data_IF_156044680101
#
_entry.id   IF_156044680101
#
_cell.length_a   1.000
_cell.length_b   1.000
_cell.length_c   1.000
_cell.angle_alpha   90.00
_cell.angle_beta   90.00
_cell.angle_gamma   90.00
#
_symmetry.space_group_name_H-M   'P 1'
#
loop_
_entity.id
_entity.type
_entity.pdbx_description
1 polymer ?
#
# COMPACT_ATOMS: atom_id res chain seq x y z
N UNK A 1 -34.12 40.48 51.14
CA UNK A 1 -32.64 39.56 50.75
C UNK A 1 -32.91 39.50 49.52
N UNK A 2 -31.85 39.64 48.29
CA UNK A 2 -31.99 39.36 46.75
C UNK A 2 -31.44 38.02 46.97
N UNK A 3 -31.98 37.04 46.62
CA UNK A 3 -31.39 36.16 46.14
C UNK A 3 -30.71 35.84 44.76
N UNK A 4 -29.36 36.19 44.64
CA UNK A 4 -29.30 36.12 43.20
C UNK A 4 -29.01 34.57 42.61
N UNK A 5 -29.67 34.39 42.04
CA UNK A 5 -29.42 32.97 40.98
C UNK A 5 -28.87 33.29 39.75
N UNK A 6 -27.52 32.76 40.04
CA UNK A 6 -26.38 32.45 39.10
C UNK A 6 -26.72 31.20 38.43
N UNK A 7 -26.91 31.46 37.20
CA UNK A 7 -27.53 30.23 36.09
C UNK A 7 -25.87 30.11 35.20
N UNK A 8 -25.05 29.00 35.69
CA UNK A 8 -24.20 28.46 35.02
C UNK A 8 -24.33 27.88 33.82
N UNK A 9 -24.32 28.20 32.80
CA UNK A 9 -24.34 27.83 31.70
C UNK A 9 -23.63 26.71 31.11
N UNK A 10 -22.72 25.46 31.75
CA UNK A 10 -22.53 24.44 31.29
C UNK A 10 -21.95 24.83 29.59
N UNK A 11 -21.73 25.33 29.07
CA UNK A 11 -20.23 24.62 27.49
C UNK A 11 -20.28 23.62 27.39
N UNK A 12 -20.86 22.68 26.99
CA UNK A 12 -20.34 21.37 26.70
C UNK A 12 -19.77 21.17 25.63
N UNK A 13 -18.63 21.88 25.13
CA UNK A 13 -17.55 21.93 23.92
C UNK A 13 -17.65 20.01 23.52
N UNK A 14 -18.69 19.39 22.99
CA UNK A 14 -18.49 18.61 22.30
C UNK A 14 -17.50 18.83 21.02
N UNK A 15 -16.27 18.38 21.76
CA UNK A 15 -15.42 17.60 20.77
C UNK A 15 -16.07 16.89 19.74
N UNK A 16 -16.94 17.01 18.55
CA UNK A 16 -17.36 15.92 18.02
C UNK A 16 -16.09 15.55 17.14
N UNK A 17 -15.69 14.51 17.11
CA UNK A 17 -14.54 13.79 15.90
C UNK A 17 -15.22 13.70 15.31
N UNK A 18 -14.74 14.00 13.56
CA UNK A 18 -15.39 13.68 12.41
C UNK A 18 -14.87 11.77 12.35
N UNK A 19 -15.84 11.08 12.61
CA UNK A 19 -15.73 10.17 12.01
C UNK A 19 -15.17 9.31 10.31
N UNK A 20 -14.50 8.63 10.01
CA UNK A 20 -14.04 8.05 8.95
C UNK A 20 -15.82 7.74 8.51
N UNK A 21 -16.18 8.09 7.03
CA UNK A 21 -16.72 7.87 6.18
C UNK A 21 -16.55 7.29 5.21
N UNK A 22 -17.25 6.12 4.12
CA UNK A 22 -17.14 5.90 2.98
C UNK A 22 -18.51 5.76 1.84
N UNK A 23 -18.69 6.73 1.08
CA UNK A 23 -19.70 6.42 0.26
C UNK A 23 -19.71 5.91 -1.17
N UNK A 24 -20.45 5.12 -1.34
CA UNK A 24 -20.42 4.34 -2.62
C UNK A 24 -20.58 5.74 -3.95
N UNK A 25 -19.39 5.39 -4.47
CA UNK A 25 -19.57 5.93 -5.85
C UNK A 25 -19.84 5.22 -7.00
N UNK A 26 -19.50 4.22 -7.52
CA UNK A 26 -19.65 3.37 -8.65
C UNK A 26 -19.26 1.90 -8.18
N UNK A 27 -19.99 0.85 -9.11
CA UNK A 27 -19.66 -0.14 -9.05
C UNK A 27 -19.11 -0.70 -10.50
N UNK A 28 -17.98 -1.13 -10.56
CA UNK A 28 -17.69 -1.91 -11.85
C UNK A 28 -17.60 -3.11 -11.55
N UNK A 29 -18.12 -3.81 -13.09
CA UNK A 29 -18.38 -5.02 -13.65
C UNK A 29 -16.80 -5.39 -14.21
N UNK A 30 -16.04 -6.36 -13.65
CA UNK A 30 -14.72 -6.82 -13.96
C UNK A 30 -14.92 -7.69 -14.49
N UNK A 31 -14.00 -8.46 -15.85
CA UNK A 31 -14.05 -9.90 -16.28
C UNK A 31 -12.75 -10.39 -15.38
N UNK A 32 -12.45 -11.71 -14.86
CA UNK A 32 -11.32 -12.13 -14.62
C UNK A 32 -10.24 -11.28 -14.15
N UNK A 33 -9.60 -10.49 -14.79
CA UNK A 33 -8.70 -9.80 -14.54
C UNK A 33 -8.44 -9.17 -13.19
N UNK A 34 -7.80 -9.16 -12.51
CA UNK A 34 -7.60 -8.19 -11.11
C UNK A 34 -7.07 -7.04 -11.67
N UNK A 35 -8.21 -5.97 -11.19
CA UNK A 35 -8.07 -4.60 -11.19
C UNK A 35 -6.71 -4.09 -10.10
N UNK A 36 -5.70 -3.91 -10.16
CA UNK A 36 -4.50 -3.67 -9.24
C UNK A 36 -4.53 -2.21 -8.87
N UNK A 37 -5.20 -1.46 -9.51
CA UNK A 37 -4.56 0.07 -9.48
C UNK A 37 -5.04 1.01 -10.64
N UNK A 38 -5.45 1.89 -10.02
CA UNK A 38 -5.86 3.37 -11.02
C UNK A 38 -4.89 4.45 -10.72
N UNK A 39 -4.01 4.84 -11.65
CA UNK A 39 -3.38 6.03 -11.50
C UNK A 39 -4.01 7.78 -11.48
N UNK A 40 -3.38 8.67 -11.28
CA UNK A 40 -3.26 10.03 -11.37
C UNK A 40 -4.29 10.52 -12.58
N UNK A 41 -3.71 9.77 -13.74
CA UNK A 41 -3.89 9.80 -15.25
C UNK A 41 -5.37 9.41 -15.72
N UNK A 42 -6.21 8.57 -14.79
CA UNK A 42 -7.26 7.47 -15.24
C UNK A 42 -6.72 6.19 -15.90
N UNK A 43 -5.31 5.58 -15.87
CA UNK A 43 -5.46 4.72 -16.32
C UNK A 43 -5.55 3.52 -15.41
N UNK A 44 -6.32 2.55 -15.92
CA UNK A 44 -6.25 1.58 -14.83
C UNK A 44 -5.65 0.65 -15.18
N UNK A 45 -5.25 -0.19 -14.16
CA UNK A 45 -3.99 -1.18 -14.27
C UNK A 45 -4.85 -3.02 -14.03
N UNK A 46 -4.26 -3.67 -14.44
CA UNK A 46 -5.17 -4.98 -14.81
C UNK A 46 -3.86 -6.22 -14.76
N UNK A 47 -3.63 -6.77 -13.78
CA UNK A 47 -3.06 -8.15 -13.84
C UNK A 47 -3.92 -9.10 -13.60
N UNK A 48 -3.21 -10.02 -14.79
CA UNK A 48 -3.63 -11.34 -15.10
C UNK A 48 -2.16 -12.25 -14.37
N UNK A 49 -1.99 -13.32 -14.31
CA UNK A 49 -0.79 -14.05 -13.43
C UNK A 49 -0.07 -13.74 -14.43
N UNK A 50 0.25 -13.69 -15.52
CA UNK A 50 1.16 -13.49 -16.47
C UNK A 50 1.65 -11.72 -17.45
N UNK A 51 0.59 -11.36 -17.07
CA UNK A 51 0.59 -10.14 -18.07
C UNK A 51 -0.36 -9.05 -17.75
N UNK A 52 0.75 -7.58 -17.11
CA UNK A 52 0.17 -6.39 -17.01
C UNK A 52 -0.54 -6.03 -18.10
N UNK A 53 -1.92 -4.84 -17.95
CA UNK A 53 -2.48 -4.23 -18.81
C UNK A 53 -2.49 -2.91 -18.10
N UNK A 54 -2.39 -2.09 -18.82
CA UNK A 54 -2.60 -0.36 -18.73
C UNK A 54 -3.06 0.28 -19.78
N UNK A 55 -3.99 0.75 -19.09
CA UNK A 55 -5.28 1.34 -20.11
C UNK A 55 -6.16 2.49 -19.80
N UNK A 56 -6.67 3.46 -20.82
CA UNK A 56 -7.61 4.19 -20.29
C UNK A 56 -8.38 4.58 -21.71
N UNK A 57 -9.45 5.45 -21.79
CA UNK A 57 -10.43 5.40 -22.84
C UNK A 57 -9.54 6.01 -24.41
N UNK A 58 -7.80 6.38 -24.15
CA UNK A 58 -7.54 6.37 -25.35
C UNK A 58 -6.57 5.78 -25.94
N UNK A 59 -5.64 4.96 -25.06
CA UNK A 59 -4.50 4.49 -24.99
C UNK A 59 -4.30 2.97 -24.01
N UNK A 60 -3.58 2.30 -24.74
CA UNK A 60 -3.56 0.71 -23.91
C UNK A 60 -2.10 0.06 -23.77
N UNK A 61 -1.66 -0.23 -22.90
CA UNK A 61 -0.24 -0.86 -22.90
C UNK A 61 0.05 -1.80 -22.43
N UNK A 62 0.28 -3.13 -23.00
CA UNK A 62 0.33 -4.08 -22.23
C UNK A 62 2.36 -4.47 -22.21
N UNK A 63 2.17 -5.42 -21.12
CA UNK A 63 3.76 -6.09 -20.19
C UNK A 63 3.63 -7.34 -20.15
N UNK A 64 4.48 -8.00 -20.68
CA UNK A 64 4.07 -9.55 -19.78
C UNK A 64 5.78 -10.16 -20.08
N UNK A 65 6.50 -10.74 -19.27
CA UNK A 65 7.73 -11.22 -19.61
C UNK A 65 7.68 -12.77 -18.75
N UNK A 66 7.52 -13.75 -19.77
CA UNK A 66 7.12 -15.17 -19.58
C UNK A 66 7.80 -15.97 -18.58
N UNK A 67 9.31 -15.46 -18.85
CA UNK A 67 10.69 -16.19 -18.32
C UNK A 67 10.97 -16.28 -17.20
N UNK A 68 10.24 -14.85 -16.44
CA UNK A 68 9.94 -14.47 -14.73
C UNK A 68 9.18 -15.15 -14.13
N UNK A 69 7.97 -16.09 -14.64
CA UNK A 69 7.16 -16.48 -13.82
C UNK A 69 6.01 -15.70 -13.62
N UNK A 70 5.07 -16.21 -12.61
CA UNK A 70 4.01 -15.27 -12.00
C UNK A 70 4.39 -13.77 -11.32
N UNK A 71 3.70 -12.80 -11.08
CA UNK A 71 3.79 -11.54 -10.73
C UNK A 71 3.62 -11.74 -9.16
N UNK A 72 4.51 -11.70 -8.74
CA UNK A 72 4.69 -11.76 -6.91
C UNK A 72 3.64 -10.27 -6.69
N UNK A 73 4.09 -9.13 -6.80
CA UNK A 73 3.42 -7.65 -6.25
C UNK A 73 3.81 -6.69 -7.68
N UNK A 74 2.78 -5.66 -7.73
CA UNK A 74 3.07 -5.24 -8.28
C UNK A 74 2.51 -3.16 -7.66
N UNK A 75 3.63 -2.37 -7.87
CA UNK A 75 3.13 -1.05 -7.15
C UNK A 75 3.18 0.08 -8.44
N UNK A 76 2.37 0.63 -8.21
CA UNK A 76 1.97 2.00 -9.57
C UNK A 76 2.02 3.18 -8.64
N UNK A 77 2.26 3.39 -7.38
CA UNK A 77 1.98 4.66 -6.87
C UNK A 77 2.90 5.67 -7.28
N UNK A 78 3.87 5.59 -7.97
CA UNK A 78 4.58 6.70 -8.70
C UNK A 78 3.92 6.23 -10.41
N UNK A 79 3.43 7.17 -11.00
CA UNK A 79 2.45 7.17 -11.94
C UNK A 79 3.73 7.17 -13.19
N UNK A 80 4.95 7.68 -13.10
CA UNK A 80 5.95 7.58 -14.36
C UNK A 80 6.50 6.20 -14.23
N UNK A 81 6.59 5.38 -13.32
CA UNK A 81 7.39 4.20 -12.99
C UNK A 81 6.29 3.06 -12.36
N UNK A 82 6.42 2.04 -12.93
CA UNK A 82 5.65 0.86 -13.01
C UNK A 82 6.36 -0.47 -11.83
N UNK A 83 6.78 -0.86 -11.16
CA UNK A 83 7.40 -1.37 -10.30
C UNK A 83 6.86 -2.73 -10.11
N UNK A 84 7.25 -4.07 -11.08
CA UNK A 84 6.97 -5.48 -11.03
C UNK A 84 8.12 -6.65 -10.21
N UNK A 85 7.38 -7.14 -8.86
CA UNK A 85 8.25 -8.11 -8.38
C UNK A 85 8.15 -9.61 -8.74
N UNK A 86 8.95 -10.42 -9.17
CA UNK A 86 8.59 -11.53 -9.18
C UNK A 86 9.72 -12.36 -8.56
N UNK A 87 8.78 -12.94 -7.41
CA UNK A 87 9.21 -13.92 -6.57
C UNK A 87 10.02 -15.51 -6.65
N UNK A 88 9.64 -15.98 -7.64
CA UNK A 88 9.92 -17.45 -7.80
C UNK A 88 11.54 -17.01 -8.48
N UNK A 89 11.78 -16.04 -9.21
CA UNK A 89 12.89 -15.41 -9.93
C UNK A 89 13.54 -14.85 -9.45
N UNK A 90 13.67 -14.48 -7.92
CA UNK A 90 13.97 -13.75 -7.31
C UNK A 90 14.22 -12.22 -8.43
N UNK A 91 13.31 -11.16 -8.88
CA UNK A 91 13.95 -10.29 -9.80
C UNK A 91 12.67 -9.26 -9.79
N UNK A 92 13.16 -7.80 -9.75
CA UNK A 92 12.45 -6.75 -9.79
C UNK A 92 12.78 -6.04 -11.51
N UNK A 93 11.20 -5.58 -11.88
CA UNK A 93 11.65 -5.41 -13.23
C UNK A 93 10.81 -3.56 -12.91
N UNK A 94 11.46 -2.97 -13.65
CA UNK A 94 10.93 -1.17 -13.40
C UNK A 94 10.28 -1.26 -14.75
N UNK A 95 9.31 -0.23 -15.23
CA UNK A 95 8.71 0.01 -16.06
C UNK A 95 8.73 1.39 -16.34
N UNK A 96 9.00 2.03 -17.47
CA UNK A 96 8.01 3.93 -17.71
C UNK A 96 6.84 3.70 -17.62
N UNK A 97 6.62 4.52 -17.70
CA UNK A 97 5.07 5.10 -18.02
C UNK A 97 3.90 4.35 -19.24
N UNK A 98 4.80 3.66 -20.20
CA UNK A 98 4.64 3.35 -20.92
C UNK A 98 4.37 1.93 -21.40
N UNK A 99 4.66 1.49 -20.13
CA UNK A 99 5.12 -0.12 -19.75
C UNK A 99 6.57 -0.56 -20.31
N UNK A 100 7.27 0.28 -21.18
CA UNK A 100 8.86 0.05 -21.85
C UNK A 100 9.73 -0.34 -20.56
N UNK A 101 10.40 -1.38 -20.17
CA UNK A 101 11.80 -1.94 -19.18
C UNK A 101 13.11 -0.40 -19.36
N UNK A 102 12.39 -0.17 -18.24
CA UNK A 102 13.53 0.49 -17.49
C UNK A 102 14.86 -0.03 -16.98
N UNK A 103 14.68 -1.36 -16.67
CA UNK A 103 15.72 -2.25 -15.91
C UNK A 103 15.13 -3.11 -15.47
N UNK A 104 15.96 -4.42 -15.13
CA UNK A 104 16.21 -5.93 -14.34
C UNK A 104 16.61 -5.66 -13.51
N UNK A 105 16.85 -6.18 -12.46
CA UNK A 105 17.82 -6.55 -11.16
C UNK A 105 17.17 -8.15 -10.94
N UNK A 106 17.98 -9.18 -11.25
CA UNK A 106 17.76 -10.37 -10.40
C UNK A 106 18.77 -10.40 -9.68
N UNK A 107 18.37 -10.09 -8.41
CA UNK A 107 19.12 -10.17 -7.25
C UNK A 107 19.65 -11.80 -6.97
N UNK A 108 19.63 -12.69 -8.06
CA UNK A 108 20.61 -13.76 -7.36
C UNK A 108 21.94 -13.48 -7.57
N UNK A 109 22.06 -12.87 -9.05
CA UNK A 109 23.15 -12.27 -9.18
C UNK A 109 23.98 -10.91 -8.84
N UNK A 110 23.67 -10.69 -7.76
CA UNK A 110 24.26 -9.87 -7.01
C UNK A 110 25.70 -10.52 -6.34
N UNK A 111 26.38 -9.50 -6.24
CA UNK A 111 27.78 -10.07 -5.56
C UNK A 111 27.53 -10.13 -3.81
N UNK A 112 26.43 -9.43 -3.27
CA UNK A 112 25.60 -9.56 -1.87
C UNK A 112 23.97 -10.31 -2.27
N UNK A 113 24.41 -11.36 -2.62
CA UNK A 113 23.25 -12.38 -2.58
C UNK A 113 22.05 -11.78 -1.81
N UNK A 114 20.83 -11.37 -2.61
CA UNK A 114 19.68 -11.36 -1.71
C UNK A 114 18.54 -12.37 -1.79
N UNK A 115 17.82 -12.80 -1.03
CA UNK A 115 16.45 -13.52 -0.89
C UNK A 115 15.30 -12.29 -0.41
N UNK A 116 14.84 -11.75 -1.63
CA UNK A 116 13.67 -10.92 -1.17
C UNK A 116 12.64 -11.55 -1.34
N UNK A 117 11.69 -11.28 0.24
CA UNK A 117 10.29 -12.00 0.12
C UNK A 117 9.12 -10.76 -0.28
N UNK A 118 9.87 -9.42 -0.04
CA UNK A 118 8.77 -8.11 -0.09
C UNK A 118 9.61 -7.12 -1.09
N UNK A 119 8.81 -6.43 -1.65
CA UNK A 119 8.95 -4.69 -2.39
C UNK A 119 8.25 -3.89 -2.62
N UNK A 120 9.13 -2.61 -2.63
CA UNK A 120 7.78 -1.58 -2.35
C UNK A 120 8.80 -0.42 -2.55
N UNK A 121 8.31 0.28 -3.76
CA UNK A 121 8.87 1.51 -4.14
C UNK A 121 9.46 2.93 -3.12
N UNK A 122 9.89 3.53 -3.29
CA UNK A 122 10.36 4.97 -2.57
C UNK A 122 11.33 5.80 -3.03
N UNK A 123 11.27 6.75 -3.09
CA UNK A 123 12.02 7.97 -3.62
C UNK A 123 12.94 7.73 -4.94
N UNK A 124 12.68 8.10 -5.82
CA UNK A 124 13.85 8.04 -7.09
C UNK A 124 14.30 6.75 -8.01
N UNK A 125 15.51 6.28 -7.10
CA UNK A 125 15.68 5.11 -8.06
C UNK A 125 15.72 3.88 -7.04
N UNK A 126 15.32 3.96 -5.52
CA UNK A 126 15.21 3.53 -4.02
C UNK A 126 13.88 2.32 -4.29
N UNK A 127 14.14 1.42 -4.00
CA UNK A 127 13.15 0.39 -3.18
C UNK A 127 13.35 -0.07 -1.83
N UNK A 128 12.33 -0.30 -1.01
CA UNK A 128 12.51 -1.00 -0.05
C UNK A 128 12.53 -2.10 -0.14
N UNK A 129 13.56 -3.18 0.41
CA UNK A 129 13.36 -4.46 0.11
C UNK A 129 13.46 -5.65 1.51
N UNK A 130 12.32 -6.64 2.12
CA UNK A 130 12.66 -7.80 2.61
C UNK A 130 14.09 -8.89 2.54
N UNK A 131 15.04 -8.26 3.22
CA UNK A 131 16.03 -9.53 2.46
C UNK A 131 15.67 -10.70 4.06
N UNK A 132 15.50 -11.92 3.25
CA UNK A 132 15.21 -13.41 4.20
C UNK A 132 16.54 -13.91 5.01
N UNK A 133 17.96 -13.40 3.91
CA UNK A 133 18.57 -14.12 4.55
C UNK A 133 19.20 -13.39 5.93
N UNK A 134 19.55 -11.87 5.65
CA UNK A 134 19.99 -10.84 6.61
C UNK A 134 18.89 -10.73 7.89
N UNK A 135 18.05 -10.68 7.81
CA UNK A 135 16.04 -10.72 8.16
C UNK A 135 15.70 -9.07 8.13
N UNK A 136 16.21 -8.30 7.13
CA UNK A 136 16.57 -6.84 7.72
C UNK A 136 15.27 -6.97 6.13
N UNK A 137 14.80 -5.01 6.69
CA UNK A 137 14.72 -4.46 5.57
C UNK A 137 15.81 -3.31 4.92
N UNK A 138 15.97 -3.35 4.18
CA UNK A 138 16.80 -2.89 3.19
C UNK A 138 16.21 -1.26 1.81
N UNK A 139 16.92 -0.93 2.45
CA UNK A 139 16.62 0.61 0.88
C UNK A 139 17.94 0.14 0.22
N UNK A 140 17.43 -0.52 -1.43
CA UNK A 140 18.13 -0.77 -1.74
C UNK A 140 18.28 0.82 -3.26
N UNK A 141 18.90 0.35 -3.98
CA UNK A 141 18.99 1.32 -5.32
C UNK A 141 19.51 0.14 -6.40
N UNK A 142 17.82 -0.16 -7.32
CA UNK A 142 18.13 -0.99 -8.43
C UNK A 142 19.22 -0.55 -9.28
N UNK A 143 19.45 0.80 -9.38
CA UNK A 143 20.59 1.29 -10.50
C UNK A 143 21.76 0.89 -9.97
N UNK A 144 22.23 1.25 -9.04
CA UNK A 144 23.91 1.01 -8.51
C UNK A 144 23.50 -0.09 -8.11
N UNK A 145 23.04 -0.78 -7.78
CA UNK A 145 22.71 -2.33 -7.06
C UNK A 145 23.54 -2.05 -5.32
N UNK A 146 23.22 -0.79 -5.06
CA UNK A 146 23.83 -0.90 -3.23
C UNK A 146 22.53 -0.91 -2.95
N UNK A 147 22.36 -1.37 -1.44
CA UNK A 147 21.91 -0.95 -0.04
C UNK A 147 22.59 0.05 0.67
N UNK A 148 21.87 1.31 0.35
CA UNK A 148 22.57 2.64 1.34
C UNK A 148 22.34 2.03 2.57
N UNK A 149 20.59 1.95 3.14
CA UNK A 149 20.57 1.28 4.73
C UNK A 149 19.33 0.37 4.96
N UNK A 150 19.99 -0.05 6.18
CA UNK A 150 19.11 -1.61 6.98
C UNK A 150 18.82 -1.15 8.03
N UNK A 151 17.56 -2.09 8.34
CA UNK A 151 17.37 -2.23 9.77
C UNK A 151 17.88 -2.86 10.44
N UNK A 152 17.52 -2.96 11.68
CA UNK A 152 17.91 -4.03 12.68
C UNK A 152 17.41 -5.77 12.46
N UNK A 153 17.74 -7.01 11.99
CA UNK A 153 17.04 -7.76 12.51
C UNK A 153 15.13 -7.78 12.64
N UNK A 154 14.60 -8.58 11.58
CA UNK A 154 13.05 -8.38 12.34
C UNK A 154 12.85 -9.68 12.32
N UNK A 155 12.89 -9.68 13.49
CA UNK A 155 12.49 -11.90 13.62
C UNK A 155 11.59 -12.20 14.08
N UNK A 156 10.46 -11.16 13.57
CA UNK A 156 8.48 -10.98 13.74
C UNK A 156 8.36 -11.63 12.25
N UNK A 157 7.38 -12.30 11.95
CA UNK A 157 7.01 -12.82 10.51
C UNK A 157 6.26 -11.20 10.23
N UNK A 158 6.82 -10.69 9.22
CA UNK A 158 6.13 -10.04 8.16
C UNK A 158 4.83 -10.61 7.51
N UNK A 159 3.75 -9.64 7.61
CA UNK A 159 2.43 -9.88 7.00
C UNK A 159 2.54 -8.99 5.90
N UNK A 160 2.88 -7.95 5.59
CA UNK A 160 2.81 -7.01 4.27
C UNK A 160 3.51 -5.86 4.81
N UNK A 161 3.77 -4.93 3.42
CA UNK A 161 4.61 -3.66 3.90
C UNK A 161 4.03 -2.80 2.57
N UNK A 162 3.71 -1.72 3.08
CA UNK A 162 3.30 0.10 1.62
C UNK A 162 4.16 0.77 1.90
N UNK A 163 4.69 1.06 1.26
CA UNK A 163 5.24 2.64 1.37
C UNK A 163 4.57 4.03 0.31
N UNK A 164 5.15 5.30 0.94
CA UNK A 164 4.87 6.56 -0.20
C UNK A 164 6.54 6.59 -0.28
N UNK A 165 6.75 8.25 -1.29
CA UNK A 165 8.00 8.55 -1.00
C UNK A 165 8.74 9.09 -0.18
N UNK A 166 7.87 8.90 1.56
CA UNK A 166 8.77 9.70 2.74
C UNK A 166 8.54 8.41 3.78
N UNK A 167 7.57 7.86 3.79
CA UNK A 167 7.54 6.29 4.67
C UNK A 167 7.47 4.91 4.35
N UNK A 168 7.78 4.30 4.95
CA UNK A 168 7.33 2.70 4.74
C UNK A 168 6.76 2.19 6.24
N UNK A 169 5.40 1.52 5.62
CA UNK A 169 5.01 0.92 6.70
C UNK A 169 5.13 -0.26 7.05
N UNK A 170 5.56 -1.06 8.04
CA UNK A 170 5.91 -2.58 7.74
C UNK A 170 4.81 -3.25 8.70
N UNK A 171 3.92 -4.13 8.17
CA UNK A 171 2.94 -4.95 9.30
C UNK A 171 3.86 -6.23 9.38
N UNK A 172 3.83 -6.49 10.83
CA UNK A 172 3.72 -7.77 11.60
C UNK A 172 2.97 -8.48 12.20
N UNK A 173 3.19 -9.74 12.68
CA UNK A 173 2.05 -10.66 13.30
C UNK A 173 2.30 -9.65 14.87
N UNK A 174 3.07 -8.91 15.34
CA UNK A 174 3.20 -8.48 16.47
C UNK A 174 3.03 -6.59 16.30
N UNK A 175 3.16 -6.21 15.15
CA UNK A 175 3.20 -4.43 15.54
C UNK A 175 3.59 -4.11 13.79
N UNK A 176 2.73 -2.67 13.51
CA UNK A 176 2.65 -2.25 12.53
C UNK A 176 3.24 -0.38 13.37
N UNK A 177 4.68 -1.05 12.13
CA UNK A 177 5.80 0.13 12.43
C UNK A 177 6.27 0.90 11.27
N UNK A 178 6.19 2.36 11.50
CA UNK A 178 6.38 3.09 10.28
C UNK A 178 7.91 3.77 10.76
N UNK A 179 8.89 3.73 9.14
CA UNK A 179 9.94 4.38 9.45
C UNK A 179 10.06 5.64 8.44
N UNK A 180 10.75 6.99 8.48
CA UNK A 180 10.86 7.42 7.57
C UNK A 180 12.14 6.66 5.90
N UNK A 181 12.37 7.49 5.37
CA UNK A 181 13.26 7.32 3.90
C UNK A 181 14.28 6.90 4.58
N UNK A 182 15.24 7.12 6.11
CA UNK A 182 16.37 6.74 6.12
C UNK A 182 16.10 5.74 7.24
N UNK A 183 14.94 5.09 7.82
CA UNK A 183 14.72 4.14 8.26
C UNK A 183 14.90 4.01 9.37
N UNK A 184 15.04 5.41 10.16
CA UNK A 184 14.25 5.79 11.16
C UNK A 184 12.96 5.53 11.72
N UNK A 185 12.78 4.74 13.03
CA UNK A 185 11.13 4.74 13.29
C UNK A 185 10.86 5.60 13.92
N UNK A 186 9.63 6.30 13.11
CA UNK A 186 8.22 7.67 13.17
C UNK A 186 7.63 6.88 14.67
N UNK A 187 7.03 5.53 14.35
CA UNK A 187 6.04 5.38 15.15
C UNK A 187 5.84 4.02 15.23
N UNK A 188 5.02 3.17 16.32
CA UNK A 188 4.78 1.88 15.91
C UNK A 188 3.40 1.45 16.97
N UNK A 189 2.74 0.74 16.43
CA UNK A 189 1.81 0.49 16.85
C UNK A 189 1.54 -1.10 17.44
N UNK A 190 1.60 -1.74 18.38
CA UNK A 190 0.72 -3.46 18.25
C UNK A 190 -0.46 -3.45 17.19
N UNK A 191 -0.09 -4.58 16.46
CA UNK A 191 -0.63 -4.88 15.78
C UNK A 191 -2.00 -6.13 16.30
N UNK A 192 -3.13 -5.32 16.33
CA UNK A 192 -4.25 -6.01 16.89
C UNK A 192 -5.21 -6.87 16.00
N UNK A 193 -4.41 -7.50 14.87
CA UNK A 193 -4.75 -8.35 14.22
C UNK A 193 -4.83 -7.95 12.34
N UNK A 194 -4.72 -6.71 12.46
CA UNK A 194 -4.36 -6.60 10.93
C UNK A 194 -3.42 -7.69 10.34
N UNK A 195 -4.35 -7.76 8.86
CA UNK A 195 -3.53 -8.71 7.99
C UNK A 195 -3.54 -8.14 6.88
N UNK A 196 -3.31 -6.97 6.08
CA UNK A 196 -2.97 -6.50 5.25
C UNK A 196 -3.15 -4.70 5.06
N UNK A 197 -2.21 -4.11 4.01
CA UNK A 197 -2.31 -2.53 4.89
C UNK A 197 -1.83 -2.06 2.96
N UNK A 198 -2.86 -0.84 3.06
CA UNK A 198 -2.26 0.18 1.91
C UNK A 198 -2.00 1.08 2.33
N UNK A 199 -1.38 2.28 1.72
CA UNK A 199 -0.93 3.45 2.63
C UNK A 199 -1.52 5.19 1.58
N UNK A 200 -2.02 5.96 1.57
CA UNK A 200 -2.44 7.16 0.82
C UNK A 200 -2.48 8.15 1.94
N UNK A 201 -1.72 8.82 1.07
CA UNK A 201 -1.66 10.54 1.94
C UNK A 201 -1.22 10.16 3.23
N UNK A 202 0.18 9.49 3.93
CA UNK A 202 0.27 9.22 4.85
C UNK A 202 -0.53 8.40 6.11
N UNK A 203 -1.91 8.72 5.27
CA UNK A 203 -3.00 7.61 6.10
C UNK A 203 -2.73 6.12 5.41
N UNK A 204 -3.57 5.29 6.45
CA UNK A 204 -3.55 3.67 6.25
C UNK A 204 -4.92 3.36 5.98
N UNK A 205 -5.04 2.31 5.18
CA UNK A 205 -6.20 1.55 5.00
C UNK A 205 -5.89 -0.17 5.92
N UNK A 206 -6.12 -0.48 6.98
CA UNK A 206 -5.32 -1.72 7.22
C UNK A 206 -7.01 -3.09 7.03
N UNK A 207 -6.49 -4.28 6.79
CA UNK A 207 -7.49 -5.35 6.75
C UNK A 207 -7.15 -5.97 8.16
N UNK A 208 -8.30 -6.29 8.95
CA UNK A 208 -8.88 -7.53 10.29
C UNK A 208 -10.13 -8.02 9.65
N UNK A 209 -10.10 -8.81 8.98
CA UNK A 209 -10.96 -10.00 8.95
C UNK A 209 -11.64 -9.42 7.72
N UNK A 210 -12.83 -9.52 7.69
CA UNK A 210 -13.81 -9.09 6.48
C UNK A 210 -14.40 -7.68 7.16
N UNK A 211 -13.18 -6.77 7.72
CA UNK A 211 -13.64 -5.60 8.75
C UNK A 211 -12.24 -4.57 7.57
N UNK A 212 -12.26 -3.59 7.11
CA UNK A 212 -10.89 -2.40 6.83
C UNK A 212 -11.32 -1.08 7.97
N UNK A 213 -10.05 -0.83 8.69
CA UNK A 213 -9.61 0.12 9.73
C UNK A 213 -8.91 0.81 9.03
N UNK A 214 -9.32 2.22 8.95
CA UNK A 214 -8.64 3.65 8.55
C UNK A 214 -7.75 3.82 9.83
N UNK A 215 -6.77 4.29 9.54
CA UNK A 215 -5.23 4.88 10.86
C UNK A 215 -5.50 6.48 10.20
N UNK A 216 -5.87 7.21 10.72
CA UNK A 216 -5.88 8.95 10.46
C UNK A 216 -4.26 9.06 11.22
N UNK A 217 -3.39 9.54 10.44
CA UNK A 217 -2.07 10.07 10.73
C UNK A 217 -2.19 11.52 11.39
N UNK A 218 -3.16 11.87 11.47
CA UNK A 218 -2.74 13.19 11.70
C UNK A 218 -3.52 13.21 13.45
N UNK A 219 -4.41 12.60 13.80
CA UNK A 219 -5.13 12.05 14.91
C UNK A 219 -4.50 11.19 15.63
N UNK A 220 -3.71 10.22 14.83
CA UNK A 220 -2.97 9.07 15.18
C UNK A 220 -4.37 8.12 15.61
N UNK A 221 -5.27 8.02 15.16
CA UNK A 221 -6.35 7.27 15.49
C UNK A 221 -6.88 5.53 14.73
N UNK A 222 -7.05 4.83 15.37
CA UNK A 222 -7.68 3.89 14.22
C UNK A 222 -8.94 3.68 14.27
N UNK A 223 -10.10 3.83 13.04
CA UNK A 223 -12.00 3.92 13.09
C UNK A 223 -12.08 3.07 12.37
N UNK A 224 -13.05 2.18 12.34
CA UNK A 224 -13.85 1.12 11.23
C UNK A 224 -14.27 1.70 10.52
N UNK A 225 -14.08 1.95 9.31
CA UNK A 225 -14.64 2.08 8.08
C UNK A 225 -15.65 1.67 7.93
N UNK A 226 -17.11 2.20 8.05
CA UNK A 226 -18.37 1.74 7.85
C UNK A 226 -18.47 1.13 5.90
N UNK A 227 -18.55 -0.10 5.89
CA UNK A 227 -19.14 -0.80 5.05
C UNK A 227 -20.26 -1.40 4.60
N UNK A 228 -20.55 -1.37 3.61
CA UNK A 228 -22.62 -2.37 3.54
C UNK A 228 -21.82 -3.80 2.75
N UNK A 229 -20.67 -3.72 2.43
CA UNK A 229 -20.47 -5.53 2.06
C UNK A 229 -19.94 -6.31 2.96
N UNK A 230 -20.05 -7.41 2.85
CA UNK A 230 -19.71 -8.59 3.26
C UNK A 230 -19.04 -9.60 3.33
N UNK A 231 -18.11 -9.31 2.13
CA UNK A 231 -16.64 -9.91 1.47
C UNK A 231 -15.66 -9.01 0.78
N UNK A 232 -14.55 -9.17 1.43
CA UNK A 232 -13.16 -8.45 0.74
C UNK A 232 -12.45 -9.36 0.54
N UNK A 233 -12.19 -9.48 -0.99
CA UNK A 233 -11.66 -10.02 -1.42
C UNK A 233 -10.02 -9.94 -1.73
N UNK A 234 -9.85 -8.88 -1.81
CA UNK A 234 -8.72 -7.41 -1.84
C UNK A 234 -9.37 -6.22 -2.07
N UNK A 235 -8.22 -5.12 -1.67
CA UNK A 235 -8.81 -3.50 -1.90
C UNK A 235 -7.40 -2.75 -2.01
N UNK A 236 -7.31 -1.71 -3.18
CA UNK A 236 -6.38 -0.82 -2.91
C UNK A 236 -6.71 0.67 -2.56
N UNK A 237 -5.82 1.23 -2.67
CA UNK A 237 -6.37 2.71 -2.28
C UNK A 237 -5.75 4.04 -3.67
N UNK A 238 -6.61 4.68 -4.47
CA UNK A 238 -6.06 5.56 -4.99
C UNK A 238 -6.67 7.10 -5.38
N UNK A 239 -5.98 7.60 -5.31
CA UNK A 239 -7.01 9.10 -5.52
C UNK A 239 -7.75 9.46 -4.48
N UNK A 240 -7.93 9.55 -3.48
CA UNK A 240 -8.38 9.38 -2.05
C UNK A 240 -9.98 8.25 -1.97
N UNK A 241 -9.65 7.61 -2.80
CA UNK A 241 -10.68 6.20 -3.00
C UNK A 241 -10.60 5.18 -2.76
N UNK A 242 -11.10 4.31 -1.95
CA UNK A 242 -11.07 3.15 -1.60
C UNK A 242 -11.68 2.14 -2.64
N UNK A 243 -11.36 1.53 -3.32
CA UNK A 243 -11.56 -0.11 -3.92
C UNK A 243 -11.46 -1.02 -3.58
N UNK A 244 -13.07 -1.83 -3.28
CA UNK A 244 -12.88 -3.08 -2.83
C UNK A 244 -12.92 -3.95 -4.47
N UNK A 245 -12.46 -5.09 -4.59
CA UNK A 245 -12.83 -6.24 -5.36
C UNK A 245 -13.77 -7.51 -4.24
N UNK A 246 -14.83 -7.55 -4.94
CA UNK A 246 -15.77 -8.60 -4.50
C UNK A 246 -16.21 -9.32 -5.37
N UNK A 247 -15.47 -10.31 -5.62
CA UNK A 247 -15.65 -11.80 -6.62
C UNK A 247 -15.55 -11.21 -8.35
N UNK A 248 -16.48 -10.55 -8.54
CA UNK A 248 -16.14 -9.91 -10.47
C UNK A 248 -16.42 -8.61 -10.44
N UNK A 249 -16.47 -7.76 -9.27
CA UNK A 249 -16.95 -6.56 -8.25
C UNK A 249 -16.15 -5.67 -8.02
N UNK A 250 -15.82 -4.35 -8.55
CA UNK A 250 -15.44 -3.19 -7.88
C UNK A 250 -15.84 -2.68 -7.19
N UNK A 251 -15.69 -2.37 -6.14
CA UNK A 251 -16.85 -0.62 -5.46
C UNK A 251 -16.07 0.16 -5.03
N UNK A 252 -16.24 1.29 -6.09
CA UNK A 252 -15.26 2.36 -5.11
C UNK A 252 -16.04 2.84 -4.50
N UNK A 253 -15.45 3.50 -3.28
CA UNK A 253 -15.76 4.43 -2.44
C UNK A 253 -14.76 5.75 -1.95
N UNK A 254 -16.00 6.34 -1.91
CA UNK A 254 -15.14 8.05 -1.62
C UNK A 254 -14.43 8.28 -0.07
N UNK A 255 -13.54 8.15 0.50
CA UNK A 255 -13.34 8.18 2.16
C UNK A 255 -13.66 9.88 2.36
N UNK A 256 -14.41 10.11 3.59
CA UNK A 256 -14.40 11.46 3.70
C UNK A 256 -13.93 11.34 5.45
N UNK A 257 -12.55 12.13 6.17
CA UNK A 257 -12.06 12.28 7.10
C UNK A 257 -11.41 13.30 7.35
#
# INVERSE_FOLDING_TARGET
MKTNLILILLLFISTSYSQVTADLIEVISTPRDSMVSIDNFDYSYYLNDKSLKKQNPYTTFNYSNLSLGPVESINTFNPLKTFIFYKDTNALVVLDNRLSEISITNFNTLPDFKMVSLITPTQKNFVWLFNQITLKLEQFNYLTKETTFSTNPITKKILDITSDYNYIWLLTEDNLTCYNYRGIVEYSFKNEGFEEIASFNEHLILRKKEMLIFYNKSTKTFESIPLEHQLINSFFVSQQNLYIYELNKIYKYKLNF
#
